data_IF_755958637171
#
_entry.id   IF_755958637171
#
_cell.length_a   1.000
_cell.length_b   1.000
_cell.length_c   1.000
_cell.angle_alpha   90.00
_cell.angle_beta   90.00
_cell.angle_gamma   90.00
#
_symmetry.space_group_name_H-M   'P 1'
#
loop_
_entity.id
_entity.type
_entity.pdbx_description
1 polymer ?
#
# COMPACT_ATOMS: atom_id res chain seq x y z
N UNK A 1 -45.18 -45.25 5.33
CA UNK A 1 -45.63 -43.69 6.65
C UNK A 1 -43.76 -43.83 6.43
N UNK A 2 -42.61 -44.29 7.56
CA UNK A 2 -41.81 -43.72 7.98
C UNK A 2 -40.72 -43.36 6.97
N UNK A 3 -40.37 -44.37 5.88
CA UNK A 3 -39.76 -44.54 4.54
C UNK A 3 -40.11 -43.02 3.99
N UNK A 4 -41.24 -42.46 3.49
CA UNK A 4 -41.84 -41.32 2.42
C UNK A 4 -41.38 -39.97 3.32
N UNK A 5 -42.10 -40.36 5.01
CA UNK A 5 -41.82 -38.94 5.37
C UNK A 5 -39.96 -38.85 5.59
N UNK A 6 -39.50 -39.52 5.84
CA UNK A 6 -37.76 -39.61 5.50
C UNK A 6 -37.15 -39.02 3.98
N UNK A 7 -37.80 -39.46 2.96
CA UNK A 7 -37.46 -39.14 1.66
C UNK A 7 -37.77 -37.41 1.90
N UNK A 8 -39.63 -36.81 2.14
CA UNK A 8 -39.51 -35.73 2.22
C UNK A 8 -38.57 -34.62 2.58
N UNK A 9 -37.77 -35.06 4.36
CA UNK A 9 -37.33 -34.49 5.02
C UNK A 9 -36.01 -34.23 4.17
N UNK A 10 -35.54 -35.60 3.60
CA UNK A 10 -34.06 -35.55 2.72
C UNK A 10 -34.66 -34.15 1.45
N UNK A 11 -35.64 -33.90 0.86
CA UNK A 11 -35.58 -33.39 0.04
C UNK A 11 -36.03 -31.77 0.07
N UNK A 12 -36.56 -31.75 1.00
CA UNK A 12 -36.82 -30.25 1.99
C UNK A 12 -35.84 -29.80 2.04
N UNK A 13 -34.81 -30.42 2.96
CA UNK A 13 -33.21 -30.28 3.45
C UNK A 13 -32.48 -29.52 1.90
N UNK A 14 -32.64 -30.55 0.72
CA UNK A 14 -31.55 -30.30 -0.17
C UNK A 14 -31.73 -28.87 -0.83
N UNK A 15 -33.43 -28.72 -0.77
CA UNK A 15 -33.86 -27.18 -1.59
C UNK A 15 -33.36 -26.11 -0.32
N UNK A 16 -33.53 -26.15 0.68
CA UNK A 16 -33.04 -25.18 1.48
C UNK A 16 -31.97 -24.87 1.12
N UNK A 17 -30.76 -26.36 1.13
CA UNK A 17 -29.20 -25.95 0.81
C UNK A 17 -28.91 -25.56 -0.69
N UNK A 18 -30.30 -25.69 -1.33
CA UNK A 18 -29.87 -25.12 -2.70
C UNK A 18 -29.75 -23.16 -3.10
N UNK A 19 -31.30 -23.11 -2.33
CA UNK A 19 -31.60 -21.67 -2.20
C UNK A 19 -30.73 -20.74 -1.51
N UNK A 20 -30.07 -21.18 -0.22
CA UNK A 20 -29.33 -20.93 0.52
C UNK A 20 -27.94 -20.75 -0.37
N UNK A 21 -27.06 -21.49 -1.14
CA UNK A 21 -26.30 -21.70 -2.25
C UNK A 21 -26.54 -20.29 -2.86
N UNK A 22 -27.86 -20.25 -3.78
CA UNK A 22 -27.47 -19.22 -4.65
C UNK A 22 -28.00 -17.40 -3.78
N UNK A 23 -28.37 -17.38 -2.64
CA UNK A 23 -28.26 -16.47 -2.05
C UNK A 23 -26.63 -16.70 -1.99
N UNK A 24 -25.87 -16.79 -1.31
CA UNK A 24 -24.71 -16.91 -1.57
C UNK A 24 -24.07 -16.29 -2.35
N UNK A 25 -24.32 -17.01 -3.30
CA UNK A 25 -23.38 -16.39 -5.06
C UNK A 25 -24.09 -14.77 -5.49
N UNK A 26 -25.76 -14.85 -5.24
CA UNK A 26 -26.10 -13.29 -5.63
C UNK A 26 -25.19 -12.64 -4.69
N UNK A 27 -25.01 -12.53 -3.62
CA UNK A 27 -24.00 -11.62 -2.33
C UNK A 27 -22.77 -11.61 -3.21
N UNK A 28 -22.53 -12.67 -3.27
CA UNK A 28 -21.04 -12.90 -4.17
C UNK A 28 -20.51 -11.76 -5.18
N UNK A 29 -21.59 -12.21 -6.33
CA UNK A 29 -21.87 -11.39 -7.54
C UNK A 29 -21.98 -9.73 -7.17
N UNK A 30 -22.35 -9.01 -6.23
CA UNK A 30 -22.86 -7.69 -5.69
C UNK A 30 -21.22 -7.48 -5.04
N UNK A 31 -20.95 -7.78 -4.47
CA UNK A 31 -19.49 -7.84 -3.71
C UNK A 31 -18.58 -7.44 -5.09
N UNK A 32 -18.48 -7.81 -6.20
CA UNK A 32 -17.34 -8.20 -7.22
C UNK A 32 -18.14 -6.66 -8.32
N UNK A 33 -19.64 -6.57 -8.29
CA UNK A 33 -19.64 -5.28 -8.66
C UNK A 33 -19.19 -3.63 -8.21
N UNK A 34 -19.74 -4.27 -6.62
CA UNK A 34 -19.40 -3.09 -6.10
C UNK A 34 -18.14 -2.80 -6.27
N UNK A 35 -16.87 -3.54 -6.43
CA UNK A 35 -15.37 -3.47 -6.46
C UNK A 35 -15.38 -2.93 -7.69
N UNK A 36 -15.47 -3.92 -8.67
CA UNK A 36 -15.86 -3.23 -10.09
C UNK A 36 -16.11 -1.85 -10.19
N UNK A 37 -17.56 -1.10 -9.65
CA UNK A 37 -17.78 0.32 -9.70
C UNK A 37 -16.79 1.18 -9.63
N UNK A 38 -16.50 0.69 -7.82
CA UNK A 38 -15.27 1.69 -7.18
C UNK A 38 -14.25 1.61 -7.98
N UNK A 39 -13.61 0.22 -9.03
CA UNK A 39 -11.97 0.56 -9.57
C UNK A 39 -12.46 1.47 -10.85
N UNK A 40 -14.03 1.36 -11.87
CA UNK A 40 -14.20 2.32 -12.72
C UNK A 40 -14.12 3.57 -12.27
N UNK A 41 -14.65 4.22 -11.01
CA UNK A 41 -14.70 5.51 -10.65
C UNK A 41 -12.78 6.28 -10.45
N UNK A 42 -12.20 4.81 -9.44
CA UNK A 42 -10.88 5.20 -9.56
C UNK A 42 -10.64 5.46 -10.95
N UNK A 43 -10.30 4.96 -11.68
CA UNK A 43 -9.54 4.55 -13.04
C UNK A 43 -10.37 6.37 -13.97
N UNK A 44 -11.31 6.32 -13.93
CA UNK A 44 -12.29 7.79 -14.50
C UNK A 44 -11.33 8.64 -13.89
N UNK A 45 -11.18 9.00 -12.72
CA UNK A 45 -10.80 10.06 -11.60
C UNK A 45 -8.95 10.37 -12.40
N UNK A 46 -8.26 9.13 -12.77
CA UNK A 46 -7.07 8.91 -13.11
C UNK A 46 -6.89 9.94 -14.46
N UNK A 47 -7.66 9.24 -15.70
CA UNK A 47 -7.94 9.66 -16.70
C UNK A 47 -8.24 10.74 -16.89
N UNK A 48 -8.95 11.34 -15.55
CA UNK A 48 -9.32 13.36 -15.27
C UNK A 48 -7.98 14.28 -15.52
N UNK A 49 -6.96 13.21 -14.59
CA UNK A 49 -6.18 14.15 -13.92
C UNK A 49 -5.15 14.12 -14.93
N UNK A 50 -4.94 12.99 -15.71
CA UNK A 50 -3.78 12.71 -17.30
C UNK A 50 -3.95 14.28 -18.37
N UNK A 51 -5.68 14.08 -17.98
CA UNK A 51 -5.96 15.52 -19.53
C UNK A 51 -5.98 16.56 -18.90
N UNK A 52 -5.06 16.85 -17.58
CA UNK A 52 -4.94 18.10 -17.44
C UNK A 52 -3.70 18.47 -17.19
N UNK A 53 -2.96 17.55 -17.65
CA UNK A 53 -1.46 18.38 -18.24
C UNK A 53 -0.08 18.18 -17.68
N UNK A 54 -0.68 17.34 -16.28
CA UNK A 54 0.22 17.47 -15.37
C UNK A 54 1.21 16.27 -15.40
N UNK A 55 2.59 16.15 -15.93
CA UNK A 55 3.72 15.36 -15.12
C UNK A 55 3.80 15.08 -14.34
N UNK A 56 3.44 13.59 -13.61
CA UNK A 56 3.76 13.09 -12.40
C UNK A 56 4.12 11.70 -12.81
N UNK A 57 5.46 11.52 -12.10
CA UNK A 57 6.26 10.08 -11.86
C UNK A 57 5.03 9.43 -10.86
N UNK A 58 4.46 8.44 -11.79
CA UNK A 58 3.82 7.23 -10.93
C UNK A 58 4.83 6.59 -9.32
N UNK A 59 4.29 7.48 -8.39
CA UNK A 59 4.27 6.96 -6.93
C UNK A 59 3.30 5.16 -7.37
N UNK A 60 3.24 4.68 -7.61
CA UNK A 60 1.98 3.32 -8.02
C UNK A 60 1.26 3.48 -6.84
N UNK A 61 0.39 3.57 -7.15
CA UNK A 61 -1.04 3.50 -5.88
C UNK A 61 -0.56 3.01 -4.73
N UNK A 62 -0.58 3.49 -3.47
CA UNK A 62 -0.56 3.06 -2.33
C UNK A 62 -2.50 2.33 -2.23
N UNK A 63 -2.06 1.76 -1.79
CA UNK A 63 -3.91 0.91 -1.94
C UNK A 63 -4.86 1.95 -1.43
N UNK A 64 -5.85 2.11 -2.77
CA UNK A 64 -6.61 2.80 -1.10
C UNK A 64 -7.71 2.59 -0.38
N UNK A 65 -7.55 2.81 0.69
CA UNK A 65 -7.67 1.83 1.86
C UNK A 65 -6.36 2.78 3.23
N UNK A 66 -5.11 3.45 2.46
CA UNK A 66 -4.24 3.64 3.31
C UNK A 66 -4.92 5.29 3.48
N UNK A 67 -6.08 5.38 4.18
CA UNK A 67 -6.72 6.03 4.53
C UNK A 67 -6.54 5.86 6.22
N UNK A 68 -5.17 5.77 6.82
CA UNK A 68 -4.63 5.78 8.21
C UNK A 68 -4.07 7.21 8.35
N UNK A 69 -4.95 8.05 9.15
CA UNK A 69 -4.38 9.10 10.13
C UNK A 69 -3.95 8.43 10.87
N UNK A 70 -2.81 7.71 10.60
CA UNK A 70 -1.58 6.91 11.29
C UNK A 70 -0.69 8.20 11.70
N UNK A 71 -0.96 8.90 13.21
CA UNK A 71 0.23 9.79 14.02
C UNK A 71 1.51 8.77 13.72
N UNK A 72 2.45 9.78 13.46
CA UNK A 72 4.13 8.93 13.09
C UNK A 72 4.07 8.46 14.74
N UNK A 73 4.49 7.19 14.36
CA UNK A 73 4.83 6.59 15.92
C UNK A 73 6.20 5.46 15.19
N UNK A 74 6.81 5.17 16.33
CA UNK A 74 8.01 4.47 16.82
C UNK A 74 8.25 3.29 15.69
N UNK A 75 7.03 2.02 15.74
CA UNK A 75 6.95 1.36 14.67
C UNK A 75 6.86 2.01 13.08
N UNK A 76 6.48 3.22 13.20
CA UNK A 76 6.29 3.49 11.75
C UNK A 76 8.20 3.90 10.93
N UNK A 77 8.40 4.85 12.23
CA UNK A 77 9.61 5.09 11.91
C UNK A 77 10.41 4.02 12.11
N UNK A 78 10.85 3.25 12.58
CA UNK A 78 11.62 1.83 12.60
C UNK A 78 11.63 1.27 11.54
N UNK A 79 10.04 1.00 10.76
CA UNK A 79 9.97 0.62 9.22
C UNK A 79 10.97 1.27 8.40
N UNK A 80 10.32 2.46 8.18
CA UNK A 80 11.06 3.61 7.29
C UNK A 80 12.20 3.55 7.19
N UNK A 81 13.15 3.81 8.49
CA UNK A 81 14.94 3.53 8.81
C UNK A 81 15.35 2.10 8.19
N UNK A 82 14.55 0.79 8.39
CA UNK A 82 15.00 -0.71 7.68
C UNK A 82 15.31 0.25 6.02
N UNK A 83 14.11 0.45 5.35
CA UNK A 83 14.19 0.31 4.09
C UNK A 83 14.98 1.85 3.63
N UNK A 84 15.51 2.44 4.45
CA UNK A 84 16.21 3.95 4.31
C UNK A 84 17.51 3.09 4.40
N UNK A 85 18.08 2.13 4.98
CA UNK A 85 19.37 1.67 5.08
C UNK A 85 19.74 0.72 4.01
N UNK A 86 18.96 -0.19 3.63
CA UNK A 86 18.48 -0.68 2.60
C UNK A 86 18.86 0.15 1.21
N UNK A 87 18.12 1.28 1.70
CA UNK A 87 18.44 2.35 0.11
C UNK A 87 19.91 2.84 0.50
N UNK A 88 20.51 3.26 1.18
CA UNK A 88 21.44 3.85 1.40
C UNK A 88 22.66 3.23 1.32
N UNK A 89 22.55 2.04 0.85
CA UNK A 89 23.87 1.45 0.79
C UNK A 89 25.31 1.48 1.06
N UNK A 90 25.32 2.95 0.63
CA UNK A 90 27.08 3.14 0.96
C UNK A 90 27.29 4.28 1.73
N UNK A 91 26.16 4.61 2.44
CA UNK A 91 26.19 5.52 3.88
C UNK A 91 26.13 4.53 5.28
N UNK A 92 27.32 4.70 6.16
CA UNK A 92 27.18 4.45 7.76
C UNK A 92 25.63 4.64 7.93
N UNK A 93 25.12 3.27 8.73
CA UNK A 93 23.32 3.59 9.87
C UNK A 93 23.53 4.97 10.34
N UNK A 94 25.02 5.32 11.02
CA UNK A 94 24.68 6.38 12.02
C UNK A 94 23.87 7.48 11.09
N UNK A 95 24.89 8.33 10.06
CA UNK A 95 24.19 9.14 8.84
C UNK A 95 22.64 8.76 8.70
N UNK A 96 22.48 8.06 8.24
CA UNK A 96 20.78 7.54 7.74
C UNK A 96 19.89 7.88 8.77
N UNK A 97 20.15 7.16 10.34
CA UNK A 97 19.67 7.80 11.30
C UNK A 97 19.36 8.86 11.26
N UNK A 98 20.66 9.75 11.86
CA UNK A 98 20.59 11.59 11.72
C UNK A 98 20.05 11.86 10.61
N UNK A 99 20.20 11.40 9.69
CA UNK A 99 18.93 12.18 8.40
C UNK A 99 17.42 12.29 8.77
N UNK A 100 17.05 10.91 8.86
CA UNK A 100 15.55 10.81 9.50
C UNK A 100 15.30 11.10 10.91
N UNK A 101 15.94 11.49 11.52
CA UNK A 101 15.89 11.69 12.84
C UNK A 101 15.91 13.64 12.77
N UNK A 102 16.37 14.29 11.63
CA UNK A 102 16.61 15.49 11.12
C UNK A 102 15.15 15.88 10.69
N UNK A 103 14.49 15.06 9.63
CA UNK A 103 13.44 15.19 9.24
C UNK A 103 12.21 15.20 9.91
N UNK A 104 12.44 13.89 11.08
CA UNK A 104 11.26 13.78 12.12
C UNK A 104 10.89 15.28 12.82
N UNK A 105 12.33 15.88 13.37
CA UNK A 105 12.34 17.10 14.21
C UNK A 105 11.66 18.16 13.42
N UNK A 106 11.78 18.15 12.32
CA UNK A 106 11.52 19.01 11.37
C UNK A 106 10.37 19.41 10.99
N UNK A 107 9.53 18.15 10.86
CA UNK A 107 7.96 18.13 11.16
C UNK A 107 7.29 17.99 12.37
N UNK A 108 7.66 17.87 13.38
CA UNK A 108 7.52 17.92 14.95
C UNK A 108 7.96 19.61 15.33
N UNK A 109 8.40 20.28 14.62
CA UNK A 109 8.67 22.00 14.79
C UNK A 109 7.70 22.33 13.44
N UNK A 110 6.45 21.76 12.51
CA UNK A 110 5.88 22.14 11.85
C UNK A 110 6.16 22.31 10.54
N UNK A 111 6.99 21.88 10.28
CA UNK A 111 7.69 22.56 8.96
C UNK A 111 6.79 20.91 7.64
N UNK A 112 5.50 22.10 7.31
CA UNK A 112 4.65 21.30 6.00
C UNK A 112 5.59 20.41 5.13
N UNK A 113 6.79 20.79 4.76
CA UNK A 113 7.78 20.03 3.56
C UNK A 113 8.26 19.08 4.25
N UNK A 114 8.81 19.06 5.69
CA UNK A 114 9.41 17.48 6.30
C UNK A 114 8.34 17.07 6.65
N UNK A 115 7.01 17.21 7.13
CA UNK A 115 5.83 15.93 7.17
C UNK A 115 5.34 15.61 5.57
N UNK A 116 5.37 16.28 4.64
CA UNK A 116 5.50 15.72 3.49
C UNK A 116 6.30 14.96 3.00
N UNK A 117 7.26 15.18 2.85
CA UNK A 117 8.40 14.10 2.52
C UNK A 117 8.80 12.90 4.17
N UNK A 118 8.17 13.21 4.86
CA UNK A 118 8.12 11.36 6.02
C UNK A 118 6.76 10.55 5.55
N UNK A 119 5.18 11.62 5.10
CA UNK A 119 4.53 10.21 4.36
C UNK A 119 5.12 10.09 3.31
N UNK A 120 5.58 10.27 2.55
CA UNK A 120 6.27 9.63 1.35
C UNK A 120 6.85 8.82 1.70
N UNK A 121 8.05 8.39 2.53
CA UNK A 121 8.55 7.75 3.04
C UNK A 121 8.10 6.62 3.51
N UNK A 122 7.24 7.24 4.29
CA UNK A 122 6.12 5.87 4.88
C UNK A 122 5.29 5.34 4.26
N UNK A 123 5.03 5.97 2.77
CA UNK A 123 4.46 5.35 1.61
C UNK A 123 5.50 4.54 0.48
N UNK A 124 6.91 5.12 0.48
CA UNK A 124 7.46 3.90 -0.19
C UNK A 124 8.34 2.56 0.47
N UNK A 125 8.17 2.82 2.11
CA UNK A 125 8.50 1.90 2.77
C UNK A 125 7.24 0.64 2.56
N UNK A 126 5.93 1.05 2.73
CA UNK A 126 4.93 0.28 2.50
C UNK A 126 4.95 -0.64 1.50
N UNK A 127 5.51 0.31 0.23
CA UNK A 127 5.07 -0.42 -1.07
C UNK A 127 6.37 -1.81 -1.44
N UNK A 128 7.72 -1.27 -0.81
CA UNK A 128 8.87 -2.04 -1.02
C UNK A 128 8.13 -3.46 0.06
N UNK A 129 7.67 -3.04 1.41
CA UNK A 129 7.35 -4.32 1.96
C UNK A 129 6.06 -5.41 1.45
N UNK A 130 5.11 -4.47 0.17
CA UNK A 130 4.13 -5.22 -0.48
C UNK A 130 4.79 -5.72 -1.47
N UNK A 131 6.06 -5.60 -1.83
CA UNK A 131 6.62 -6.33 -3.02
C UNK A 131 6.73 -7.87 -2.24
N UNK A 132 6.39 -8.77 -3.64
CA UNK A 132 6.64 -9.93 -3.57
C UNK A 132 8.32 -10.22 -3.02
N UNK A 133 8.38 -11.29 -2.28
CA UNK A 133 10.14 -11.70 -2.20
C UNK A 133 10.63 -12.23 -3.68
N UNK A 134 11.44 -12.04 -3.96
CA UNK A 134 12.41 -12.50 -5.34
C UNK A 134 12.72 -13.90 -4.88
N UNK A 135 11.56 -14.45 -5.76
CA UNK A 135 11.89 -16.16 -5.34
C UNK A 135 11.05 -17.20 -5.63
N UNK A 136 9.76 -16.54 -6.71
CA UNK A 136 8.91 -17.62 -7.25
C UNK A 136 8.28 -16.69 -8.61
N UNK A 137 9.06 -17.40 -9.49
CA UNK A 137 8.48 -17.62 -10.77
C UNK A 137 8.56 -16.35 -11.51
N UNK A 138 8.26 -15.82 -12.88
CA UNK A 138 8.83 -14.87 -14.01
C UNK A 138 8.88 -13.63 -13.17
N UNK A 139 7.29 -13.46 -12.55
CA UNK A 139 7.56 -12.04 -11.62
C UNK A 139 8.70 -11.44 -10.76
N UNK A 140 9.64 -12.33 -10.16
CA UNK A 140 10.89 -12.23 -9.70
C UNK A 140 11.22 -11.30 -10.12
N UNK A 141 11.64 -11.30 -11.59
CA UNK A 141 12.64 -10.24 -12.03
C UNK A 141 11.76 -8.90 -12.20
N UNK A 142 10.86 -8.51 -12.06
CA UNK A 142 9.71 -7.49 -12.36
C UNK A 142 9.71 -7.07 -10.76
N UNK A 143 9.17 -7.33 -9.89
CA UNK A 143 9.40 -7.37 -8.56
C UNK A 143 11.16 -6.49 -8.13
N UNK A 144 12.10 -7.30 -8.59
CA UNK A 144 13.25 -6.87 -8.51
C UNK A 144 14.13 -5.52 -9.12
N UNK A 145 13.24 -5.02 -10.16
CA UNK A 145 13.14 -4.05 -11.34
C UNK A 145 11.94 -2.95 -10.35
N UNK A 146 10.96 -3.39 -10.09
CA UNK A 146 10.08 -2.39 -8.88
C UNK A 146 10.68 -1.85 -7.40
N UNK A 147 11.70 -3.00 -6.50
CA UNK A 147 12.25 -2.38 -5.61
C UNK A 147 13.32 -1.40 -6.16
N UNK A 148 14.32 -1.76 -7.02
CA UNK A 148 15.32 -0.99 -7.29
C UNK A 148 14.96 0.96 -8.08
N UNK A 149 14.14 0.65 -8.64
CA UNK A 149 12.71 1.78 -8.51
C UNK A 149 12.48 2.59 -6.92
N UNK A 150 11.71 1.86 -5.76
CA UNK A 150 11.65 2.68 -4.98
C UNK A 150 12.58 2.74 -3.91
N UNK A 151 13.70 1.79 -4.08
CA UNK A 151 14.77 2.17 -3.38
C UNK A 151 15.92 3.84 -4.17
N UNK A 152 15.57 3.54 -5.43
CA UNK A 152 15.84 5.14 -5.98
C UNK A 152 15.29 6.16 -5.53
N UNK A 153 13.61 6.15 -5.48
CA UNK A 153 12.93 7.20 -4.51
C UNK A 153 13.55 7.56 -3.33
N UNK A 154 13.61 6.45 -2.50
CA UNK A 154 14.17 6.53 -1.33
C UNK A 154 15.22 7.34 -0.79
N UNK A 155 16.51 7.00 -2.06
CA UNK A 155 17.36 7.80 -1.90
C UNK A 155 17.47 9.44 -1.97
N UNK A 156 16.45 9.50 -3.21
CA UNK A 156 16.50 11.13 -3.07
C UNK A 156 16.14 11.80 -1.98
N UNK A 157 15.23 11.50 -0.75
CA UNK A 157 15.07 12.12 -0.10
C UNK A 157 15.83 12.33 0.91
N UNK A 158 17.25 11.24 0.62
CA UNK A 158 18.12 11.31 1.54
C UNK A 158 19.01 13.37 1.56
N UNK A 159 18.62 13.60 0.80
CA UNK A 159 18.94 15.27 0.19
C UNK A 159 18.05 16.63 1.06
N UNK A 160 16.28 15.84 1.33
CA UNK A 160 15.94 16.58 2.23
C UNK A 160 16.44 16.42 3.55
N UNK A 161 16.78 15.15 4.64
CA UNK A 161 17.52 14.58 4.94
C UNK A 161 18.53 15.89 5.37
N UNK A 162 18.89 16.20 4.65
CA UNK A 162 20.85 16.56 4.46
C UNK A 162 20.46 17.93 4.44
N UNK A 163 18.95 18.13 4.17
CA UNK A 163 18.94 20.05 3.98
C UNK A 163 18.59 20.58 5.42
N UNK A 164 17.79 19.48 6.13
CA UNK A 164 17.66 19.95 7.72
C UNK A 164 18.84 20.00 8.88
N UNK A 165 19.42 18.32 8.72
CA UNK A 165 20.46 18.22 9.81
C UNK A 165 21.81 19.45 9.28
N UNK A 166 21.83 20.11 8.06
CA UNK A 166 22.54 21.59 7.70
C UNK A 166 21.73 22.75 8.18
N UNK A 167 20.45 23.09 8.73
CA UNK A 167 19.53 24.07 9.89
C UNK A 167 19.89 25.28 8.81
N UNK A 168 19.37 24.98 7.31
CA UNK A 168 18.95 26.17 6.39
C UNK A 168 17.67 26.26 6.05
#
# INVERSE_FOLDING_TARGET
AAAEEAARVARERREAEMAAAEEAEAAAERLVAEEAAASAEAKAAVLAEEAAGGFRFDVVSAPRGAEETGSWSDALEGRVFEQMLAAFDNYPPEEVEALLAALVRAAGDGEAEAERSLLKLAGLARSIEALPAAGSGGDGALAADEARSLYSQVRMWGKDGERWLEGR
#
